data_IF_488592223487
#
_entry.id   IF_488592223487
#
_cell.length_a   1.000
_cell.length_b   1.000
_cell.length_c   1.000
_cell.angle_alpha   90.00
_cell.angle_beta   90.00
_cell.angle_gamma   90.00
#
_symmetry.space_group_name_H-M   'P 1'
#
loop_
_entity.id
_entity.type
_entity.pdbx_description
1 polymer ?
#
# COMPACT_ATOMS: atom_id res chain seq x y z
N UNK A 1 16.33 -10.74 -11.79
CA UNK A 1 16.73 -9.94 -11.34
C UNK A 1 15.12 -9.39 -10.73
N UNK A 2 15.01 -8.83 -9.52
CA UNK A 2 13.79 -7.93 -9.30
C UNK A 2 13.65 -7.22 -10.10
N UNK A 3 12.29 -6.20 -10.51
CA UNK A 3 12.07 -4.78 -10.93
C UNK A 3 12.19 -4.03 -10.18
N UNK A 4 12.35 -2.68 -10.76
CA UNK A 4 12.73 -1.90 -9.89
C UNK A 4 12.54 -0.69 -10.94
N UNK A 5 12.48 0.97 -10.12
CA UNK A 5 11.94 1.93 -10.65
C UNK A 5 12.59 3.11 -9.76
N UNK A 6 13.57 3.91 -10.10
CA UNK A 6 14.05 5.25 -9.11
C UNK A 6 12.68 6.32 -9.61
N UNK A 7 12.32 6.90 -8.69
CA UNK A 7 11.14 8.01 -8.97
C UNK A 7 12.14 9.44 -7.62
N UNK A 8 11.52 10.45 -8.19
CA UNK A 8 11.69 11.32 -7.44
C UNK A 8 11.00 11.64 -6.57
N UNK A 9 10.95 11.77 -5.35
CA UNK A 9 9.35 11.73 -3.99
C UNK A 9 10.29 12.98 -3.09
N UNK A 10 9.07 13.97 -2.87
CA UNK A 10 9.87 15.26 -1.83
C UNK A 10 11.33 15.38 -1.82
N UNK A 11 11.83 15.41 -2.78
CA UNK A 11 12.71 15.90 -3.27
C UNK A 11 14.13 14.88 -3.06
N UNK A 12 13.92 13.91 -2.65
CA UNK A 12 14.48 12.50 -2.54
C UNK A 12 14.16 11.57 -3.83
N UNK A 13 15.36 10.84 -4.08
CA UNK A 13 15.25 9.50 -4.86
C UNK A 13 14.96 8.50 -4.46
N UNK A 14 13.85 7.76 -4.09
CA UNK A 14 13.13 6.46 -3.64
C UNK A 14 13.11 5.49 -5.17
N UNK A 15 14.00 4.55 -4.39
CA UNK A 15 13.79 3.39 -5.14
C UNK A 15 12.50 2.36 -5.22
N UNK A 16 11.83 2.24 -6.14
CA UNK A 16 10.79 1.18 -5.93
C UNK A 16 10.76 -0.20 -5.76
N UNK A 17 10.43 -1.20 -5.62
CA UNK A 17 11.23 -2.74 -5.77
C UNK A 17 10.08 -3.80 -6.02
N UNK A 18 10.49 -4.29 -6.74
CA UNK A 18 9.09 -5.54 -6.77
C UNK A 18 9.39 -6.63 -5.49
N UNK A 19 8.26 -6.34 -4.95
CA UNK A 19 7.92 -7.36 -3.82
C UNK A 19 7.77 -8.86 -3.87
N UNK A 20 8.19 -9.70 -3.25
CA UNK A 20 8.27 -11.25 -3.47
C UNK A 20 6.64 -12.29 -3.02
N UNK A 21 6.44 -12.67 -2.99
CA UNK A 21 5.28 -13.21 -2.74
C UNK A 21 5.68 -13.25 -0.86
N UNK A 22 6.78 -13.77 -0.31
CA UNK A 22 7.35 -13.95 1.22
C UNK A 22 6.80 -12.21 1.77
N UNK A 23 7.33 -11.36 1.17
CA UNK A 23 6.99 -9.79 1.26
C UNK A 23 5.84 -9.19 1.25
N UNK A 24 5.13 -9.97 0.34
CA UNK A 24 3.67 -9.82 0.10
C UNK A 24 2.82 -10.88 1.25
N UNK A 25 3.01 -11.79 1.71
CA UNK A 25 2.11 -12.99 2.69
C UNK A 25 2.55 -12.05 4.00
N UNK A 26 3.89 -11.74 4.60
CA UNK A 26 3.83 -11.02 5.70
C UNK A 26 3.40 -9.79 5.67
N UNK A 27 3.00 -8.51 5.32
CA UNK A 27 2.24 -7.80 4.95
C UNK A 27 0.28 -7.91 5.51
N UNK A 28 -0.03 -9.53 4.40
CA UNK A 28 -1.30 -9.79 4.19
C UNK A 28 -1.40 -10.66 6.00
N UNK A 29 -0.48 -11.27 6.34
CA UNK A 29 -0.39 -12.26 7.72
C UNK A 29 -0.84 -11.06 9.06
N UNK A 30 0.26 -9.84 8.58
CA UNK A 30 0.05 -8.92 9.87
C UNK A 30 -1.65 -8.06 9.57
N UNK A 31 -1.87 -8.05 8.47
CA UNK A 31 -2.94 -8.00 8.68
C UNK A 31 -4.77 -8.35 9.47
N UNK A 32 -4.17 -9.38 10.10
CA UNK A 32 -5.15 -10.30 11.27
C UNK A 32 -5.25 -9.18 11.96
N UNK A 33 -4.33 -8.34 12.65
CA UNK A 33 -4.64 -7.17 13.77
C UNK A 33 -4.12 -5.89 12.96
N UNK A 34 -4.60 -6.03 11.87
CA UNK A 34 -4.18 -4.77 11.48
C UNK A 34 -4.68 -3.61 11.71
N UNK A 35 -4.91 -2.03 12.17
CA UNK A 35 -6.16 -1.00 12.12
C UNK A 35 -5.07 -0.44 11.20
N UNK A 36 -6.23 0.06 9.86
CA UNK A 36 -5.81 0.00 8.58
C UNK A 36 -5.04 1.90 8.52
N UNK A 37 -4.17 2.66 8.13
CA UNK A 37 -3.32 3.37 8.34
C UNK A 37 -4.16 4.80 8.00
N UNK A 38 -4.35 5.65 8.75
CA UNK A 38 -4.92 6.49 8.26
C UNK A 38 -5.43 7.47 6.54
N UNK A 39 -4.21 7.24 6.14
CA UNK A 39 -3.73 7.31 4.92
C UNK A 39 -5.06 6.48 3.96
N UNK A 40 -4.63 4.80 4.49
CA UNK A 40 -5.33 4.31 4.00
C UNK A 40 -7.35 4.11 3.91
N UNK A 41 -7.57 4.85 4.97
CA UNK A 41 -8.79 5.32 5.15
C UNK A 41 -9.10 6.73 4.30
N UNK A 42 -8.48 7.65 3.96
CA UNK A 42 -8.62 8.64 3.09
C UNK A 42 -7.98 8.88 1.91
N UNK A 43 -7.09 8.64 1.31
CA UNK A 43 -6.63 7.85 -0.34
C UNK A 43 -7.28 6.70 -0.57
N UNK A 44 -7.96 7.18 -1.99
CA UNK A 44 -8.35 6.14 -2.44
C UNK A 44 -7.49 5.44 -3.27
N UNK A 45 -6.58 4.30 -2.91
CA UNK A 45 -5.76 3.74 -3.20
C UNK A 45 -5.72 2.01 -3.58
N UNK A 46 -5.65 1.51 -4.66
CA UNK A 46 -5.45 0.00 -4.52
C UNK A 46 -4.62 -1.17 -3.34
N UNK A 47 -3.78 0.05 -3.33
CA UNK A 47 -2.74 -0.29 -2.29
C UNK A 47 -2.49 -0.13 -0.95
N UNK A 48 -2.08 -0.64 0.35
CA UNK A 48 -2.17 0.37 1.82
C UNK A 48 -0.55 0.63 1.80
N UNK A 49 -0.47 1.46 2.34
CA UNK A 49 0.72 2.20 3.31
C UNK A 49 1.86 1.22 3.34
N UNK A 50 1.21 0.25 4.19
CA UNK A 50 2.02 -1.03 4.17
C UNK A 50 2.96 -1.71 3.37
N UNK A 51 2.64 -1.61 2.23
CA UNK A 51 3.20 -2.01 0.64
C UNK A 51 3.70 -0.81 0.39
N UNK A 52 3.49 0.13 0.26
CA UNK A 52 4.49 1.56 0.03
C UNK A 52 5.82 1.64 0.89
N UNK A 53 5.71 1.51 2.21
CA UNK A 53 6.80 1.36 2.95
C UNK A 53 7.57 0.27 2.32
N UNK A 54 7.21 -1.14 2.22
CA UNK A 54 7.83 -2.28 1.87
C UNK A 54 8.13 -2.04 0.75
N UNK A 55 7.69 -1.77 0.27
CA UNK A 55 8.45 -1.39 -1.54
C UNK A 55 9.66 0.03 -1.68
N UNK A 56 9.34 0.78 -0.77
CA UNK A 56 10.11 1.89 -1.30
C UNK A 56 11.59 1.48 -0.13
N UNK A 57 11.06 1.37 1.03
CA UNK A 57 12.45 1.46 2.53
C UNK A 57 12.12 2.75 2.97
N UNK A 58 10.80 3.44 2.48
CA UNK A 58 10.84 4.90 3.36
C UNK A 58 10.13 4.36 5.11
N UNK A 59 9.71 5.38 5.38
CA UNK A 59 9.02 5.42 6.82
C UNK A 59 8.16 6.34 7.22
N UNK A 60 7.33 5.82 7.82
CA UNK A 60 6.07 6.61 7.84
C UNK A 60 6.13 7.93 7.62
N UNK A 61 6.58 8.40 8.16
CA UNK A 61 7.31 9.77 8.74
C UNK A 61 7.49 10.69 7.48
N UNK A 62 8.31 9.83 6.32
CA UNK A 62 8.20 10.43 5.31
C UNK A 62 7.32 10.39 4.32
N UNK A 63 5.80 9.67 4.55
CA UNK A 63 4.82 9.76 3.88
C UNK A 63 4.08 11.19 4.28
N UNK A 64 4.44 11.60 5.89
CA UNK A 64 3.58 12.90 6.15
C UNK A 64 4.27 14.13 6.57
N UNK A 65 5.61 13.77 6.81
CA UNK A 65 6.17 15.38 7.15
C UNK A 65 6.36 16.07 5.46
N UNK A 66 5.84 17.23 5.20
CA UNK A 66 6.03 18.23 4.12
C UNK A 66 5.34 17.80 2.86
N UNK A 67 4.21 16.82 2.94
CA UNK A 67 4.33 15.93 1.48
C UNK A 67 2.44 16.43 1.63
N UNK A 68 2.29 16.77 0.34
CA UNK A 68 0.17 17.23 0.80
C UNK A 68 -0.38 15.80 0.00
N UNK A 69 -1.01 15.60 -0.19
CA UNK A 69 -2.02 14.52 -0.90
C UNK A 69 -2.17 14.22 -1.60
N UNK A 70 -1.85 15.21 -2.69
CA UNK A 70 -1.25 14.87 -4.18
C UNK A 70 0.01 14.78 -4.56
N UNK A 71 1.11 15.10 -3.49
CA UNK A 71 2.37 14.87 -3.80
C UNK A 71 2.50 12.82 -3.65
N UNK A 72 1.17 12.74 -2.62
CA UNK A 72 1.45 10.89 -2.82
C UNK A 72 1.62 10.04 -4.06
N UNK A 73 0.26 11.08 -4.63
CA UNK A 73 -0.03 10.06 -5.98
C UNK A 73 1.11 9.42 -6.79
N UNK A 74 2.13 10.40 -7.20
CA UNK A 74 3.09 9.70 -8.13
C UNK A 74 3.95 8.37 -7.38
N UNK A 75 3.89 8.55 -6.04
CA UNK A 75 4.21 7.33 -5.22
C UNK A 75 4.16 6.15 -5.80
N UNK A 76 2.25 5.75 -5.19
CA UNK A 76 1.83 5.14 -5.14
C UNK A 76 1.07 4.51 -6.33
N UNK A 77 1.34 5.03 -7.72
CA UNK A 77 1.30 4.95 -8.85
C UNK A 77 2.56 4.12 -9.56
N UNK A 78 3.87 4.52 -8.95
CA UNK A 78 4.92 3.90 -8.94
C UNK A 78 5.40 2.45 -8.65
N UNK A 79 4.48 2.61 -7.36
CA UNK A 79 4.52 1.19 -6.42
C UNK A 79 3.65 0.32 -7.39
N UNK A 80 2.59 0.29 -7.96
CA UNK A 80 1.24 -0.12 -8.96
C UNK A 80 2.14 -0.44 -9.85
N UNK A 81 2.86 0.37 -10.65
CA UNK A 81 3.98 -0.15 -11.93
C UNK A 81 4.61 -1.08 -11.60
N UNK A 82 5.37 -0.77 -10.63
CA UNK A 82 6.48 -1.86 -10.66
C UNK A 82 5.41 -3.57 -9.73
N UNK A 83 4.40 -3.27 -9.23
CA UNK A 83 3.18 -4.41 -8.62
C UNK A 83 2.41 -4.95 -8.96
N UNK A 84 1.86 -5.08 -10.69
CA UNK A 84 0.89 -4.71 -10.87
C UNK A 84 0.10 -6.27 -10.25
N UNK A 85 1.09 -7.06 -10.24
CA UNK A 85 0.05 -8.17 -9.90
C UNK A 85 -0.47 -8.31 -8.21
N UNK A 86 0.30 -7.31 -7.13
CA UNK A 86 0.01 -7.00 -5.98
C UNK A 86 -0.53 -6.15 -5.69
N UNK A 87 -1.12 -5.04 -5.90
CA UNK A 87 -2.19 -4.49 -6.33
C UNK A 87 -3.65 -4.61 -7.39
N UNK A 88 -3.76 -5.64 -7.78
CA UNK A 88 -4.24 -6.70 -8.35
C UNK A 88 -4.66 -7.45 -7.60
N UNK A 89 -4.26 -8.20 -6.20
CA UNK A 89 -4.37 -8.94 -5.36
C UNK A 89 -5.16 -8.27 -3.82
N UNK A 90 -4.44 -6.44 -3.58
CA UNK A 90 -5.02 -5.91 -2.76
C UNK A 90 -6.45 -5.74 -3.20
N UNK A 91 -6.72 -5.05 -4.41
CA UNK A 91 -8.18 -5.07 -4.77
C UNK A 91 -9.06 -5.96 -5.00
N UNK A 92 -8.72 -7.46 -4.67
CA UNK A 92 -9.48 -8.71 -4.70
C UNK A 92 -9.83 -8.68 -2.99
N UNK A 93 -8.83 -8.70 -2.35
CA UNK A 93 -8.41 -8.66 -0.93
C UNK A 93 -9.61 -7.40 -0.14
N UNK A 94 -9.85 -6.50 -0.76
CA UNK A 94 -10.64 -5.43 -0.19
C UNK A 94 -11.63 -5.35 -0.57
N UNK A 95 -12.37 -6.53 -1.98
CA UNK A 95 -13.67 -6.64 -1.88
C UNK A 95 -13.89 -7.87 -0.98
N UNK A 96 -13.37 -8.89 -1.14
CA UNK A 96 -13.37 -9.95 -0.13
C UNK A 96 -13.84 -9.37 1.11
N UNK A 97 -13.18 -8.73 1.50
CA UNK A 97 -13.18 -8.15 3.08
C UNK A 97 -14.74 -7.38 3.03
N UNK A 98 -14.70 -6.07 2.60
CA UNK A 98 -15.74 -5.45 2.11
C UNK A 98 -17.22 -6.27 1.92
N UNK A 99 -17.27 -7.58 1.40
CA UNK A 99 -18.68 -8.20 1.22
C UNK A 99 -18.50 -9.18 2.84
N UNK A 100 -17.75 -9.52 3.43
CA UNK A 100 -17.31 -10.27 4.38
C UNK A 100 -18.19 -9.06 5.84
N UNK A 101 -17.87 -7.74 5.77
CA UNK A 101 -18.15 -7.54 7.08
C UNK A 101 -19.46 -6.66 6.71
N UNK A 102 -19.69 -6.69 5.33
CA UNK A 102 -21.44 -6.79 4.74
C UNK A 102 -22.68 -7.94 5.28
N UNK A 103 -21.79 -9.02 5.82
CA UNK A 103 -22.26 -10.00 6.12
C UNK A 103 -22.69 -10.74 7.46
N UNK A 104 -22.14 -9.33 8.40
CA UNK A 104 -22.40 -9.53 9.78
C UNK A 104 -23.33 -8.88 10.18
N UNK A 105 -24.49 -8.81 10.16
CA UNK A 105 -25.97 -8.40 11.23
C UNK A 105 -24.83 -7.50 12.45
N UNK A 106 -26.07 -6.32 12.60
CA UNK A 106 -25.44 -5.70 13.94
C UNK A 106 -25.87 -6.39 15.21
N UNK A 107 -25.02 -7.02 16.01
CA UNK A 107 -25.65 -7.73 17.42
C UNK A 107 -26.48 -6.39 17.58
N UNK A 108 -27.65 -7.09 17.55
CA UNK A 108 -28.82 -6.36 17.98
C UNK A 108 -28.85 -6.42 19.64
#
# INVERSE_FOLDING_TARGET
>A
MRKSKIISFNEKEVTVKELTVAEVVSVIEDMGNYEPHVLDILMDFDIPVSVVLLSTGLEEKDLMEGVSPSGLIPLYEAVVEVNPTLAAMAARLRKVVEKTALSVPPAG
#
